data_IF_327750640905
#
_entry.id   IF_327750640905
#
_cell.length_a   1.000
_cell.length_b   1.000
_cell.length_c   1.000
_cell.angle_alpha   90.00
_cell.angle_beta   90.00
_cell.angle_gamma   90.00
#
_symmetry.space_group_name_H-M   'P 1'
#
loop_
_entity.id
_entity.type
_entity.pdbx_description
1 polymer ?
#
# COMPACT_ATOMS: atom_id res chain seq x y z
N UNK A 1 -24.35 -41.47 -52.79
CA UNK A 1 -22.88 -40.76 -52.33
C UNK A 1 -22.98 -39.72 -50.97
N UNK A 2 -23.46 -40.43 -49.62
CA UNK A 2 -24.22 -40.00 -48.68
C UNK A 2 -22.68 -39.81 -47.61
N UNK A 3 -21.99 -41.25 -47.66
CA UNK A 3 -20.93 -41.21 -46.95
C UNK A 3 -19.50 -40.50 -46.96
N UNK A 4 -19.41 -39.90 -47.74
CA UNK A 4 -17.72 -38.80 -47.98
C UNK A 4 -18.49 -37.42 -47.53
N UNK A 5 -19.67 -37.00 -47.40
CA UNK A 5 -20.50 -35.94 -46.70
C UNK A 5 -20.44 -36.26 -44.53
N UNK A 6 -20.87 -37.13 -44.74
CA UNK A 6 -20.43 -37.74 -43.13
C UNK A 6 -18.87 -37.61 -42.57
N UNK A 7 -17.92 -38.22 -43.55
CA UNK A 7 -16.66 -37.91 -42.98
C UNK A 7 -15.83 -36.63 -43.14
N UNK A 8 -16.02 -35.52 -43.99
CA UNK A 8 -16.06 -34.22 -43.92
C UNK A 8 -16.37 -33.41 -42.74
N UNK A 9 -17.57 -33.95 -42.61
CA UNK A 9 -18.41 -33.37 -41.11
C UNK A 9 -17.53 -33.89 -39.89
N UNK A 10 -17.17 -34.78 -39.82
CA UNK A 10 -16.34 -35.42 -38.81
C UNK A 10 -15.22 -34.74 -38.72
N UNK A 11 -14.37 -34.99 -40.21
CA UNK A 11 -12.77 -34.08 -39.32
C UNK A 11 -12.87 -32.76 -39.24
N UNK A 12 -14.29 -31.88 -40.02
CA UNK A 12 -14.09 -30.58 -39.73
C UNK A 12 -14.14 -30.23 -37.86
N UNK A 13 -15.18 -31.35 -37.40
CA UNK A 13 -15.62 -31.19 -36.39
C UNK A 13 -14.45 -31.27 -35.41
N UNK A 14 -13.42 -32.70 -35.69
CA UNK A 14 -12.42 -32.78 -34.19
C UNK A 14 -11.32 -31.68 -34.84
N UNK A 15 -11.24 -30.92 -36.23
CA UNK A 15 -10.15 -29.74 -36.27
C UNK A 15 -11.22 -28.45 -35.45
N UNK A 16 -12.50 -27.99 -35.48
CA UNK A 16 -13.45 -27.00 -34.73
C UNK A 16 -12.89 -27.73 -33.10
N UNK A 17 -12.79 -28.47 -32.76
CA UNK A 17 -12.94 -29.01 -31.25
C UNK A 17 -11.63 -28.61 -31.19
N UNK A 18 -10.59 -28.94 -31.96
CA UNK A 18 -8.97 -28.94 -31.43
C UNK A 18 -8.73 -27.73 -31.35
N UNK A 19 -9.24 -26.72 -32.07
CA UNK A 19 -8.96 -25.30 -32.07
C UNK A 19 -9.68 -24.57 -30.96
N UNK A 20 -11.03 -25.04 -30.56
CA UNK A 20 -11.84 -24.68 -29.37
C UNK A 20 -11.01 -25.04 -27.89
N UNK A 21 -10.38 -26.46 -28.00
CA UNK A 21 -9.56 -26.57 -26.98
C UNK A 21 -8.36 -25.98 -27.16
N UNK A 22 -7.49 -25.89 -27.75
CA UNK A 22 -6.78 -24.52 -27.99
C UNK A 22 -6.95 -23.41 -27.28
N UNK A 23 -7.61 -22.78 -27.98
CA UNK A 23 -8.52 -21.70 -27.64
C UNK A 23 -8.97 -21.42 -26.07
N UNK A 24 -9.02 -22.51 -25.46
CA UNK A 24 -9.65 -22.39 -24.29
C UNK A 24 -8.55 -22.48 -23.06
N UNK A 25 -7.37 -23.23 -23.35
CA UNK A 25 -6.40 -23.68 -22.94
C UNK A 25 -5.57 -22.50 -22.82
N UNK A 26 -5.00 -21.72 -23.99
CA UNK A 26 -4.73 -20.38 -24.02
C UNK A 26 -5.33 -19.68 -22.82
N UNK A 27 -6.67 -19.23 -23.38
CA UNK A 27 -7.64 -18.18 -22.45
C UNK A 27 -7.07 -18.72 -21.14
N UNK A 28 -6.86 -19.98 -20.57
CA UNK A 28 -6.99 -20.55 -18.62
C UNK A 28 -5.70 -20.25 -18.30
N UNK A 29 -4.66 -20.70 -19.49
CA UNK A 29 -3.23 -19.88 -18.94
C UNK A 29 -3.20 -18.21 -18.90
N UNK A 30 -3.28 -17.56 -19.84
CA UNK A 30 -4.07 -16.29 -18.80
C UNK A 30 -4.14 -15.79 -18.38
N UNK A 31 -5.67 -16.31 -17.76
CA UNK A 31 -6.10 -15.86 -16.25
C UNK A 31 -5.32 -16.30 -15.61
N UNK A 32 -4.58 -17.08 -15.63
CA UNK A 32 -3.69 -17.65 -14.67
C UNK A 32 -2.93 -16.80 -14.13
N UNK A 33 -2.22 -16.17 -15.11
CA UNK A 33 -1.19 -15.22 -15.53
C UNK A 33 -1.52 -13.91 -15.22
N UNK A 34 -2.69 -13.23 -15.27
CA UNK A 34 -3.30 -12.10 -14.86
C UNK A 34 -3.04 -12.03 -13.25
N UNK A 35 -4.41 -13.11 -12.96
CA UNK A 35 -4.62 -13.48 -11.70
C UNK A 35 -3.48 -13.02 -10.67
N UNK A 36 -2.47 -14.27 -11.00
CA UNK A 36 -0.89 -14.02 -10.47
C UNK A 36 -0.05 -12.83 -10.24
N UNK A 37 -0.10 -12.27 -11.42
CA UNK A 37 0.74 -10.68 -11.32
C UNK A 37 -0.24 -9.89 -10.68
N UNK A 38 -1.73 -10.10 -10.96
CA UNK A 38 -2.42 -9.09 -10.42
C UNK A 38 -2.02 -9.42 -8.68
N UNK A 39 -2.02 -10.83 -8.04
CA UNK A 39 -2.11 -10.81 -6.45
C UNK A 39 -0.66 -9.78 -6.23
N UNK A 40 0.74 -10.47 -6.94
CA UNK A 40 1.66 -10.00 -6.52
C UNK A 40 2.35 -8.77 -6.27
N UNK A 41 1.44 -7.53 -7.58
CA UNK A 41 0.81 -6.37 -7.57
C UNK A 41 0.52 -5.80 -6.38
N UNK A 42 -1.09 -6.41 -5.96
CA UNK A 42 -1.56 -6.32 -4.85
C UNK A 42 -0.70 -5.97 -3.57
N UNK A 43 -0.51 -7.46 -3.46
CA UNK A 43 0.85 -7.59 -2.28
C UNK A 43 2.14 -6.63 -2.12
N UNK A 44 2.69 -6.60 -3.06
CA UNK A 44 3.50 -5.35 -3.17
C UNK A 44 3.35 -3.91 -3.05
N UNK A 45 2.35 -3.61 -3.51
CA UNK A 45 1.56 -2.04 -3.12
C UNK A 45 1.05 -2.13 -1.45
N UNK A 46 0.68 -3.18 -0.94
CA UNK A 46 0.72 -3.26 0.59
C UNK A 46 1.53 -3.14 1.63
N UNK A 47 2.85 -3.79 0.92
CA UNK A 47 3.93 -4.19 1.86
C UNK A 47 4.60 -2.42 1.45
N UNK A 48 4.33 -1.84 0.68
CA UNK A 48 5.12 -0.54 0.09
C UNK A 48 4.07 0.38 1.37
N UNK A 49 2.80 0.04 1.27
CA UNK A 49 2.14 1.25 1.98
C UNK A 49 2.55 1.00 3.23
N UNK A 50 2.16 -0.36 4.05
CA UNK A 50 2.69 -0.70 5.26
C UNK A 50 4.55 0.10 5.48
N UNK A 51 5.21 -0.20 4.52
CA UNK A 51 6.66 0.09 5.12
C UNK A 51 6.87 1.78 5.33
N UNK A 52 5.97 2.63 4.32
CA UNK A 52 6.09 4.22 4.52
C UNK A 52 4.74 4.26 5.43
N UNK A 53 4.45 3.72 6.10
CA UNK A 53 3.47 4.44 7.52
C UNK A 53 4.64 4.11 8.70
N UNK A 54 5.05 2.92 8.62
CA UNK A 54 5.91 2.45 9.98
C UNK A 54 7.27 3.38 9.99
N UNK A 55 7.96 3.26 8.65
CA UNK A 55 8.87 4.37 8.81
C UNK A 55 8.32 5.56 9.33
N UNK A 56 7.13 6.36 9.09
CA UNK A 56 6.68 7.83 9.76
C UNK A 56 6.48 7.62 11.25
N UNK A 57 6.21 6.12 11.81
CA UNK A 57 5.72 5.96 13.35
C UNK A 57 6.85 5.50 13.25
N UNK A 58 7.94 5.09 12.85
CA UNK A 58 9.77 4.92 13.60
C UNK A 58 10.26 6.33 13.82
N UNK A 59 10.17 7.07 12.53
CA UNK A 59 10.67 8.95 12.44
C UNK A 59 9.99 9.39 13.92
N UNK A 60 8.69 9.42 14.06
CA UNK A 60 8.09 9.97 15.02
C UNK A 60 8.73 9.29 16.57
N UNK A 61 8.65 7.75 16.76
CA UNK A 61 9.31 7.54 17.96
C UNK A 61 10.69 7.38 18.10
N UNK A 62 11.50 7.74 16.88
CA UNK A 62 13.32 8.22 17.35
C UNK A 62 13.32 9.58 17.95
N UNK A 63 12.07 10.28 17.82
CA UNK A 63 12.61 11.87 18.20
C UNK A 63 11.63 11.93 19.41
N UNK A 64 11.22 10.57 20.62
CA UNK A 64 11.00 10.16 21.42
C UNK A 64 12.28 10.06 22.13
N UNK A 65 12.69 10.99 23.57
CA UNK A 65 13.87 10.67 24.42
C UNK A 65 13.51 9.63 25.40
N UNK A 66 12.64 9.87 26.06
CA UNK A 66 12.16 8.82 27.35
C UNK A 66 11.38 7.95 26.64
N UNK A 67 11.50 6.60 27.64
CA UNK A 67 10.70 5.67 27.88
C UNK A 67 9.08 5.40 27.40
N UNK A 68 8.76 6.70 28.73
CA UNK A 68 7.51 7.29 28.64
C UNK A 68 6.70 8.32 27.83
N UNK A 69 7.74 8.92 26.81
CA UNK A 69 7.24 9.60 25.76
C UNK A 69 6.75 8.81 24.75
N UNK A 70 7.73 7.64 24.66
CA UNK A 70 7.68 6.42 23.10
C UNK A 70 6.23 5.79 23.63
N UNK A 71 6.00 5.67 24.99
CA UNK A 71 4.98 4.71 25.32
C UNK A 71 4.08 5.98 24.80
N UNK A 72 3.82 7.22 25.31
CA UNK A 72 3.03 7.99 25.21
C UNK A 72 2.48 8.13 23.14
N UNK A 73 3.52 8.10 22.53
CA UNK A 73 3.30 7.86 21.29
C UNK A 73 2.55 7.33 20.48
N UNK A 74 3.45 6.12 20.99
CA UNK A 74 2.46 4.80 20.54
C UNK A 74 0.74 4.86 21.08
N UNK A 75 0.66 5.26 21.83
CA UNK A 75 -0.71 5.43 22.32
C UNK A 75 -1.72 6.02 21.78
N UNK A 76 -0.69 7.60 21.23
CA UNK A 76 -1.54 8.59 19.97
C UNK A 76 -1.68 7.35 18.75
N UNK A 77 -0.51 6.73 18.44
CA UNK A 77 -0.85 6.60 17.28
C UNK A 77 -1.58 5.42 16.95
N UNK A 78 -1.76 4.38 18.29
CA UNK A 78 -3.02 3.47 18.48
C UNK A 78 -4.36 4.32 18.45
N UNK A 79 -4.57 5.21 18.57
CA UNK A 79 -5.83 5.98 18.51
C UNK A 79 -5.89 6.14 17.42
N UNK A 80 -5.07 6.54 17.03
CA UNK A 80 -5.04 7.22 15.02
C UNK A 80 -5.92 5.96 13.93
N UNK A 81 -4.95 4.85 14.29
CA UNK A 81 -4.93 3.73 13.64
C UNK A 81 -6.45 2.80 13.89
N UNK A 82 -6.81 2.94 15.13
CA UNK A 82 -7.73 2.36 15.65
C UNK A 82 -7.48 0.83 15.96
N UNK A 83 -6.45 0.81 16.32
CA UNK A 83 -5.54 -0.04 16.61
C UNK A 83 -4.15 -0.26 17.04
N UNK A 84 -4.06 -1.41 18.09
CA UNK A 84 -2.92 -1.46 19.55
C UNK A 84 -1.59 -1.76 18.68
N UNK A 85 -0.45 -0.93 18.75
CA UNK A 85 0.83 -0.95 18.16
C UNK A 85 1.34 -1.60 19.60
N UNK A 86 2.62 -2.75 19.19
CA UNK A 86 3.25 -3.65 20.58
C UNK A 86 4.52 -3.26 19.74
N UNK A 87 5.98 -3.26 20.62
CA UNK A 87 7.24 -3.32 20.45
C UNK A 87 7.54 -4.67 20.95
N UNK A 88 8.38 -5.23 20.39
CA UNK A 88 8.60 -6.68 20.58
C UNK A 88 10.10 -7.13 20.00
N UNK A 89 10.69 -7.89 20.77
CA UNK A 89 12.10 -8.32 20.43
C UNK A 89 11.95 -8.88 18.77
N UNK A 90 13.02 -8.95 18.03
CA UNK A 90 12.80 -9.51 16.52
C UNK A 90 13.18 -10.88 16.84
N UNK A 91 13.65 -11.75 17.87
CA UNK A 91 13.56 -13.00 18.42
C UNK A 91 12.63 -13.99 18.60
N UNK A 92 11.65 -13.28 19.57
CA UNK A 92 10.04 -13.53 19.57
C UNK A 92 9.31 -13.87 18.03
N UNK A 93 9.37 -13.39 17.04
CA UNK A 93 8.97 -13.78 16.36
C UNK A 93 9.31 -14.65 15.21
N UNK A 94 9.35 -16.16 14.63
CA UNK A 94 9.89 -16.82 13.58
C UNK A 94 9.91 -16.17 12.35
N UNK A 95 10.75 -15.62 12.16
CA UNK A 95 11.22 -14.66 10.90
C UNK A 95 12.06 -15.56 10.10
N UNK A 96 10.96 -16.10 8.84
CA UNK A 96 12.12 -16.30 7.38
C UNK A 96 13.12 -15.85 7.00
N UNK A 97 13.99 -16.06 6.56
CA UNK A 97 15.58 -14.93 6.07
C UNK A 97 15.22 -14.29 5.51
N UNK A 98 14.23 -14.34 4.34
CA UNK A 98 13.89 -13.02 3.45
C UNK A 98 13.35 -12.24 3.89
N UNK A 99 12.75 -12.46 4.68
CA UNK A 99 12.16 -11.45 5.89
C UNK A 99 12.80 -10.71 6.91
N UNK A 100 13.92 -11.20 7.22
CA UNK A 100 14.81 -10.96 8.48
C UNK A 100 15.84 -9.91 6.96
N UNK A 101 15.83 -10.50 6.13
CA UNK A 101 16.24 -9.34 5.20
C UNK A 101 15.51 -8.09 4.68
N UNK A 102 14.29 -8.11 4.60
CA UNK A 102 13.52 -6.99 4.25
C UNK A 102 13.58 -6.07 5.63
N UNK A 103 13.35 -6.67 6.95
CA UNK A 103 13.01 -6.15 8.05
C UNK A 103 14.64 -4.99 8.60
N UNK A 104 16.02 -5.78 7.88
CA UNK A 104 16.74 -4.88 7.77
C UNK A 104 17.09 -4.03 7.00
N UNK A 105 16.41 -4.07 6.00
CA UNK A 105 16.29 -2.77 5.08
C UNK A 105 15.06 -1.88 5.31
N UNK A 106 14.51 -1.83 6.30
CA UNK A 106 13.99 -0.48 6.82
C UNK A 106 12.33 -1.22 5.92
N UNK A 107 11.81 -2.04 5.27
CA UNK A 107 10.81 -2.93 4.58
C UNK A 107 9.95 -3.56 5.64
N UNK A 108 8.60 -2.79 5.33
CA UNK A 108 7.76 -3.95 6.51
C UNK A 108 7.61 -5.41 6.17
N UNK A 109 7.29 -6.37 6.82
CA UNK A 109 6.99 -7.50 6.58
C UNK A 109 5.50 -7.61 6.93
N UNK A 110 4.56 -8.25 6.23
CA UNK A 110 3.22 -8.53 5.90
C UNK A 110 2.94 -9.82 6.04
N UNK A 111 2.35 -10.62 6.74
CA UNK A 111 2.00 -11.55 6.57
C UNK A 111 0.45 -11.38 6.78
N UNK A 112 -0.17 -12.36 5.75
CA UNK A 112 -1.04 -12.42 5.84
C UNK A 112 -2.21 -13.71 6.01
N UNK A 113 -3.18 -13.87 7.04
CA UNK A 113 -4.08 -14.95 7.57
C UNK A 113 -5.01 -15.08 7.07
N UNK A 114 -5.17 -15.80 5.89
CA UNK A 114 -6.85 -15.90 4.91
C UNK A 114 -8.09 -16.29 5.99
N UNK A 115 -7.58 -17.19 7.33
CA UNK A 115 -8.30 -17.75 7.80
C UNK A 115 -9.31 -17.01 8.80
N UNK A 116 -8.47 -16.13 9.34
CA UNK A 116 -9.05 -14.63 10.29
C UNK A 116 -9.28 -13.68 9.58
N UNK A 117 -9.26 -13.75 8.25
CA UNK A 117 -9.15 -12.50 7.46
C UNK A 117 -8.01 -10.68 7.97
N UNK A 118 -6.92 -11.66 8.81
CA UNK A 118 -6.11 -10.73 9.04
C UNK A 118 -4.84 -10.44 8.60
N UNK A 119 -4.00 -8.98 8.24
CA UNK A 119 -2.72 -8.93 8.56
C UNK A 119 -2.15 -8.41 9.40
N UNK A 120 -1.25 -9.34 9.73
CA UNK A 120 -0.04 -8.73 10.77
C UNK A 120 1.10 -8.68 10.09
N UNK A 121 1.39 -7.13 10.44
CA UNK A 121 2.36 -6.47 9.76
C UNK A 121 3.98 -5.83 11.27
N UNK A 122 4.95 -6.15 10.98
CA UNK A 122 5.97 -6.10 11.52
C UNK A 122 7.17 -5.24 11.18
N UNK A 123 7.89 -4.06 11.42
CA UNK A 123 8.96 -3.27 10.88
C UNK A 123 9.95 -3.27 12.09
N UNK A 124 11.33 -3.28 11.67
CA UNK A 124 12.20 -2.90 12.23
C UNK A 124 12.28 -1.49 13.47
N UNK A 125 12.49 -1.37 14.19
CA UNK A 125 12.90 -0.07 14.53
C UNK A 125 14.09 0.34 14.57
N UNK A 126 14.52 1.54 14.16
CA UNK A 126 15.85 1.84 13.67
C UNK A 126 16.75 1.79 15.00
N UNK A 127 17.78 1.19 14.24
CA UNK A 127 19.03 1.61 16.07
C UNK A 127 18.36 0.28 17.05
N UNK A 128 17.70 -0.20 17.02
CA UNK A 128 16.91 -1.38 17.99
C UNK A 128 17.26 -3.09 17.05
N UNK A 129 17.10 -4.14 18.52
CA UNK A 129 16.88 -5.18 17.92
C UNK A 129 15.48 -5.59 17.84
N UNK A 130 14.57 -4.82 17.89
CA UNK A 130 13.43 -5.15 18.06
C UNK A 130 12.09 -4.49 16.54
N UNK A 131 11.21 -5.05 16.86
CA UNK A 131 10.42 -4.78 15.93
C UNK A 131 8.59 -4.01 16.40
N UNK A 132 8.36 -3.05 15.79
CA UNK A 132 7.03 -2.53 15.81
C UNK A 132 6.19 -3.76 15.17
N UNK A 133 5.56 -3.96 15.82
CA UNK A 133 4.12 -5.42 15.71
C UNK A 133 2.35 -5.04 15.79
N UNK A 134 1.72 -4.98 14.60
CA UNK A 134 0.56 -4.58 15.00
C UNK A 134 -0.09 -5.65 13.95
N UNK A 135 -1.56 -5.89 14.15
CA UNK A 135 -2.53 -6.41 13.44
C UNK A 135 -3.68 -5.96 13.07
N UNK A 136 -4.01 -6.25 11.95
CA UNK A 136 -5.37 -5.33 11.18
C UNK A 136 -6.34 -6.41 10.96
N UNK A 137 -7.86 -6.18 11.56
CA UNK A 137 -8.66 -7.27 10.13
C UNK A 137 -8.90 -6.84 8.72
N UNK A 138 -8.99 -5.31 8.30
CA UNK A 138 -8.85 -4.95 7.13
C UNK A 138 -8.76 -3.86 7.08
N UNK A 139 -8.26 -2.84 6.22
CA UNK A 139 -7.58 -1.35 5.63
C UNK A 139 -8.69 -1.18 5.78
N UNK A 140 -8.79 0.15 6.57
CA UNK A 140 -10.00 1.32 6.67
C UNK A 140 -9.68 2.56 6.16
N UNK A 141 -10.47 3.17 5.83
CA UNK A 141 -10.58 4.54 5.92
C UNK A 141 -9.93 5.98 6.93
N UNK A 142 -9.71 5.08 7.86
CA UNK A 142 -9.22 5.60 9.46
C UNK A 142 -7.97 5.68 9.29
N UNK A 143 -7.36 4.49 8.60
CA UNK A 143 -5.69 4.31 8.42
C UNK A 143 -5.36 4.74 7.25
N UNK A 144 -5.86 4.94 6.01
CA UNK A 144 -5.50 6.32 5.21
C UNK A 144 -5.51 6.92 5.49
N UNK A 145 -6.01 8.39 6.59
CA UNK A 145 -6.07 9.21 6.74
C UNK A 145 -4.95 9.21 8.15
N UNK A 146 -4.77 8.59 8.88
CA UNK A 146 -4.06 8.00 9.91
C UNK A 146 -2.72 8.09 9.28
N UNK A 147 -2.06 7.69 8.02
CA UNK A 147 -0.81 7.74 7.58
C UNK A 147 -0.45 9.50 6.87
N UNK A 148 -1.90 9.77 6.40
CA UNK A 148 -1.84 11.28 6.16
C UNK A 148 -0.97 12.43 7.59
N UNK A 149 -1.85 11.89 8.15
CA UNK A 149 -1.82 12.57 9.58
C UNK A 149 -0.12 12.55 10.35
N UNK A 150 0.09 11.08 10.44
CA UNK A 150 1.51 10.98 10.49
C UNK A 150 2.36 12.16 9.42
N UNK A 151 2.05 11.99 8.33
CA UNK A 151 3.11 12.81 7.34
C UNK A 151 3.18 13.94 7.41
N UNK A 152 1.55 14.89 7.79
CA UNK A 152 1.71 16.01 8.55
C UNK A 152 2.13 16.42 9.12
N UNK A 153 2.30 15.34 10.55
CA UNK A 153 2.92 15.91 12.04
C UNK A 153 4.61 15.94 11.20
N UNK A 154 5.16 15.26 10.57
CA UNK A 154 6.43 14.57 10.27
C UNK A 154 7.05 15.93 9.72
N UNK A 155 6.37 16.64 8.87
CA UNK A 155 6.72 18.23 8.57
C UNK A 155 5.90 19.31 8.79
N UNK A 156 5.82 19.13 9.88
CA UNK A 156 5.49 20.11 10.81
C UNK A 156 6.73 20.82 11.51
N UNK A 157 7.67 19.35 11.62
CA UNK A 157 8.79 19.80 12.51
C UNK A 157 9.67 20.58 11.85
N UNK A 158 9.56 20.87 10.42
CA UNK A 158 10.14 21.67 9.30
C UNK A 158 9.70 23.40 9.36
N UNK A 159 10.38 24.21 9.37
CA UNK A 159 9.65 25.71 9.18
C UNK A 159 9.55 26.19 8.24
N UNK A 160 10.67 25.86 7.41
CA UNK A 160 10.79 26.44 5.90
C UNK A 160 9.92 25.60 4.81
N UNK A 161 9.19 26.08 3.35
CA UNK A 161 8.73 25.56 2.83
C UNK A 161 9.87 24.46 2.04
N UNK A 162 10.79 24.99 1.93
CA UNK A 162 12.24 24.10 1.19
C UNK A 162 12.52 23.05 2.05
N UNK A 163 12.57 22.89 3.68
CA UNK A 163 13.32 21.75 4.36
C UNK A 163 11.92 21.01 4.27
N UNK A 164 10.64 21.61 4.34
CA UNK A 164 9.75 20.48 3.81
C UNK A 164 9.39 19.51 2.91
N UNK A 165 10.18 19.89 1.40
CA UNK A 165 9.83 19.88 0.40
C UNK A 165 11.55 18.94 0.35
N UNK A 166 12.47 19.22 0.82
CA UNK A 166 13.77 17.98 0.92
C UNK A 166 13.42 16.55 2.21
N UNK A 167 12.19 17.35 3.21
CA UNK A 167 11.92 16.11 3.86
C UNK A 167 11.07 15.23 2.68
N UNK A 168 10.39 16.00 1.97
CA UNK A 168 9.11 15.07 0.86
C UNK A 168 9.68 13.96 0.56
N UNK A 169 11.03 14.70 -0.32
CA UNK A 169 11.58 13.83 -1.55
C UNK A 169 12.43 12.34 -0.57
N UNK A 170 13.09 12.69 0.78
CA UNK A 170 13.57 11.70 1.31
C UNK A 170 12.24 10.16 2.02
N UNK A 171 11.44 11.02 2.17
CA UNK A 171 10.22 10.12 2.58
C UNK A 171 9.61 9.30 0.85
N UNK A 172 9.49 10.16 0.29
CA UNK A 172 8.94 9.26 -1.42
C UNK A 172 9.31 8.13 -1.53
N UNK A 173 10.49 7.91 -1.54
CA UNK A 173 11.05 6.80 -1.68
C UNK A 173 10.52 5.43 -0.94
N UNK A 174 9.77 5.63 0.06
CA UNK A 174 9.20 4.84 0.92
C UNK A 174 6.85 4.38 0.31
N UNK A 175 6.84 5.58 -0.63
CA UNK A 175 5.92 5.46 -0.68
C UNK A 175 5.55 5.08 -2.35
N UNK A 176 4.50 4.28 -2.64
CA UNK A 176 4.42 3.68 -3.98
C UNK A 176 3.62 4.95 -4.58
N UNK A 177 3.40 6.31 -4.23
CA UNK A 177 3.12 7.24 -5.02
C UNK A 177 3.83 8.54 -4.77
N UNK A 178 3.18 9.23 -6.04
CA UNK A 178 3.73 10.87 -5.84
C UNK A 178 3.58 11.75 -4.47
N UNK A 179 4.64 11.84 -3.77
CA UNK A 179 3.92 12.94 -3.00
C UNK A 179 4.10 14.13 -3.35
N UNK A 180 3.76 15.24 -3.08
CA UNK A 180 3.78 16.40 -3.75
C UNK A 180 3.25 17.76 -2.73
N UNK A 181 3.84 18.63 -2.36
CA UNK A 181 3.37 19.79 -1.93
C UNK A 181 2.88 20.61 -2.97
N UNK A 182 1.60 21.45 -2.17
CA UNK A 182 0.61 22.12 -3.21
C UNK A 182 -0.25 23.15 -3.06
N UNK A 183 -0.02 24.42 -3.05
CA UNK A 183 -1.42 25.35 -2.57
C UNK A 183 -2.57 24.52 -2.68
N UNK A 184 -3.46 25.39 -1.77
CA UNK A 184 -4.57 25.04 -1.64
C UNK A 184 -5.54 25.87 -2.86
N UNK A 185 -5.30 27.03 -3.16
CA UNK A 185 -5.61 27.75 -4.39
C UNK A 185 -4.97 27.29 -5.79
N UNK A 186 -4.45 26.11 -6.25
CA UNK A 186 -4.12 25.76 -7.25
C UNK A 186 -4.84 24.12 -7.14
N UNK A 187 -5.73 23.70 -6.50
CA UNK A 187 -6.62 22.61 -6.18
C UNK A 187 -8.05 22.99 -6.86
N UNK A 188 -8.13 22.08 -7.40
CA UNK A 188 -10.02 22.16 -8.00
C UNK A 188 -10.68 21.05 -6.96
N UNK A 189 -11.16 22.59 -5.46
CA UNK A 189 -11.81 21.56 -4.50
C UNK A 189 -13.24 22.01 -4.49
N UNK A 190 -14.60 21.10 -4.16
CA UNK A 190 -15.78 21.85 -3.99
C UNK A 190 -15.64 22.30 -2.39
N UNK A 191 -16.72 22.77 -2.29
CA UNK A 191 -16.75 24.09 -1.42
C UNK A 191 -16.96 22.94 0.30
N UNK A 192 -17.21 21.49 -0.25
CA UNK A 192 -17.13 20.97 0.97
C UNK A 192 -15.38 20.75 1.80
N UNK A 193 -15.23 20.05 0.62
CA UNK A 193 -13.67 19.58 0.71
C UNK A 193 -12.75 21.11 0.80
N UNK A 194 -13.32 22.14 0.58
CA UNK A 194 -12.46 23.16 0.99
C UNK A 194 -12.58 23.66 2.34
N UNK A 195 -13.46 23.55 2.73
CA UNK A 195 -14.25 23.59 4.25
C UNK A 195 -13.80 22.70 5.03
N UNK A 196 -13.20 21.44 5.00
CA UNK A 196 -13.00 20.21 5.37
C UNK A 196 -11.22 20.84 5.65
N UNK A 197 -10.66 20.97 4.55
CA UNK A 197 -8.96 21.64 4.58
C UNK A 197 -9.12 22.22 5.43
N UNK A 198 -10.04 24.13 5.62
CA UNK A 198 -9.90 24.56 6.17
C UNK A 198 -9.85 24.14 7.91
N UNK A 199 -10.80 23.55 8.15
CA UNK A 199 -10.59 22.51 9.77
C UNK A 199 -9.71 21.91 10.10
N UNK A 200 -8.30 21.84 9.28
CA UNK A 200 -6.94 20.81 8.88
C UNK A 200 -7.81 19.41 8.89
N UNK A 201 -9.23 19.00 8.35
CA UNK A 201 -9.76 17.95 8.01
C UNK A 201 -8.74 17.18 6.94
N UNK A 202 -8.33 15.65 6.95
CA UNK A 202 -7.94 15.35 5.63
C UNK A 202 -9.01 15.05 4.30
N UNK A 203 -8.66 15.37 3.20
CA UNK A 203 -9.68 15.09 2.16
C UNK A 203 -9.27 13.94 1.35
N UNK A 204 -9.43 12.48 0.92
CA UNK A 204 -8.88 12.00 -0.08
C UNK A 204 -10.22 12.26 -1.45
N UNK A 205 -9.11 12.20 -2.15
CA UNK A 205 -9.76 12.71 -4.17
C UNK A 205 -9.30 11.15 -4.25
N UNK A 206 -10.34 10.73 -5.42
CA UNK A 206 -9.53 10.03 -6.31
C UNK A 206 -10.04 10.53 -7.99
N UNK A 207 -8.90 10.76 -8.37
CA UNK A 207 -8.90 11.08 -10.14
C UNK A 207 -9.15 9.94 -11.22
N UNK A 208 -9.96 9.83 -11.62
CA UNK A 208 -9.48 9.17 -12.57
C UNK A 208 -8.37 9.67 -14.05
N UNK A 209 -7.46 9.10 -13.90
CA UNK A 209 -6.44 9.94 -14.57
C UNK A 209 -6.54 9.83 -16.71
N UNK A 210 -8.35 9.57 -16.87
CA UNK A 210 -8.50 9.86 -18.36
C UNK A 210 -8.89 11.14 -19.04
N UNK A 211 -8.53 11.93 -17.94
CA UNK A 211 -8.91 13.54 -18.22
C UNK A 211 -7.57 14.06 -18.39
N UNK A 212 -6.36 13.83 -18.29
CA UNK A 212 -5.37 14.16 -18.32
C UNK A 212 -4.59 15.08 -20.05
N UNK A 213 -4.75 13.81 -21.02
CA UNK A 213 -4.54 13.87 -21.85
C UNK A 213 -5.66 14.75 -23.32
N UNK A 214 -6.54 15.52 -22.77
CA UNK A 214 -7.29 16.53 -23.89
C UNK A 214 -6.57 17.71 -23.34
N UNK A 215 -5.89 18.46 -22.35
CA UNK A 215 -5.39 19.68 -22.12
C UNK A 215 -4.00 20.50 -23.02
N UNK A 216 -3.67 19.38 -23.32
CA UNK A 216 -2.07 19.77 -24.05
C UNK A 216 -2.21 19.70 -25.62
N UNK A 217 -3.37 20.15 -26.09
CA UNK A 217 -3.65 20.50 -27.56
C UNK A 217 -4.60 21.76 -27.65
N UNK A 218 -3.90 23.48 -27.38
CA UNK A 218 -4.58 24.42 -27.89
C UNK A 218 -3.41 25.47 -27.95
#
# INVERSE_FOLDING_TARGET
>A
MPLLSSLNQSIFLRIYAGLLFICLLVAFFAQLLITTINAERVQTYREDMASAAFYLIDSGLSRQVTAQERNFWLSDVSTLFDTKFNIEPISKADFRTSEINRLNKQQAVVRFNSDTNTAEIYYKISGEDKVLHVSFNKLSEQQIKGVGVLLLDDLSYYRTLAEKQQRLQQIQKFFPFKLTLQSINKLQLDTDQTARLYRKDIVIMFRDNTSVENSSIR
#
